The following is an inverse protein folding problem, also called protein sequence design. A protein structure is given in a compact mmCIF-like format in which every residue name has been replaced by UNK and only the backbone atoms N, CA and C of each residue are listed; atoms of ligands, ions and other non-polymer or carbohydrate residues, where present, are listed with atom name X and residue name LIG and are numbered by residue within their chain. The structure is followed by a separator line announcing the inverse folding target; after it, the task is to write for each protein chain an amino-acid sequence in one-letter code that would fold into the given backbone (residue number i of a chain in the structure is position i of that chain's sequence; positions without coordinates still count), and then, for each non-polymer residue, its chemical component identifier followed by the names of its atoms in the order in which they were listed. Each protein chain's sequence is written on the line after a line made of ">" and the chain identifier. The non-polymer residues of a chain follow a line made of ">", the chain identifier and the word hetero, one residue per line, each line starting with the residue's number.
data_IF_324105124132
#
_entry.id   IF_324105124132
#
_cell.length_a   1.000
_cell.length_b   1.000
_cell.length_c   1.000
_cell.angle_alpha   90.00
_cell.angle_beta   90.00
_cell.angle_gamma   90.00
#
_symmetry.space_group_name_H-M   'P 1'
#
loop_
_entity.id
_entity.type
_entity.pdbx_description
1 polymer ?
#
# COMPACT_ATOMS: atom_id res chain seq x y z
N UNK A 1 3.22 -13.21 7.29
CA UNK A 1 3.33 -13.49 5.66
C UNK A 1 1.88 -13.05 5.09
N UNK A 2 2.46 -11.41 5.19
CA UNK A 2 1.66 -10.54 4.18
C UNK A 2 1.50 -11.21 2.61
N UNK A 3 0.19 -11.37 1.98
CA UNK A 3 -0.39 -11.31 0.54
C UNK A 3 1.08 -10.22 -0.16
N UNK A 4 2.15 -11.00 -0.65
CA UNK A 4 2.77 -9.93 -1.72
C UNK A 4 1.90 -9.87 -2.91
N UNK A 5 1.38 -8.80 -3.60
CA UNK A 5 0.76 -8.39 -4.73
C UNK A 5 0.90 -9.26 -5.82
N UNK A 6 -0.63 -10.09 -6.71
CA UNK A 6 -0.17 -11.33 -7.37
C UNK A 6 -0.22 -10.52 -8.61
N UNK A 7 0.57 -11.18 -9.27
CA UNK A 7 0.10 -10.76 -10.98
C UNK A 7 -0.07 -12.29 -11.44
N UNK A 8 -1.43 -12.21 -12.25
CA UNK A 8 -2.19 -13.26 -12.98
C UNK A 8 -1.41 -12.83 -14.48
N UNK A 9 -0.72 -13.64 -15.36
CA UNK A 9 -0.33 -13.19 -16.40
C UNK A 9 -1.10 -14.59 -17.62
N UNK A 10 -1.55 -13.75 -18.01
CA UNK A 10 -2.50 -14.35 -19.09
C UNK A 10 -1.47 -15.24 -20.51
N UNK A 11 -1.92 -16.68 -20.07
CA UNK A 11 -1.12 -17.68 -21.65
C UNK A 11 -2.27 -18.75 -22.01
N UNK A 12 -3.36 -18.48 -21.73
CA UNK A 12 -5.04 -19.05 -21.91
C UNK A 12 -5.22 -19.05 -23.18
N UNK A 13 -4.86 -17.86 -24.39
CA UNK A 13 -5.68 -17.04 -25.12
C UNK A 13 -4.93 -16.77 -26.37
N UNK A 14 -3.65 -17.95 -26.63
CA UNK A 14 -2.62 -18.02 -27.95
C UNK A 14 -1.99 -16.93 -27.32
N UNK A 15 -1.22 -16.61 -26.73
CA UNK A 15 -0.32 -15.80 -26.32
C UNK A 15 1.47 -15.79 -27.10
N UNK A 16 1.81 -14.75 -27.69
CA UNK A 16 3.31 -15.10 -28.28
C UNK A 16 3.95 -14.65 -27.51
N UNK A 17 3.71 -14.59 -26.24
CA UNK A 17 4.95 -14.78 -25.34
C UNK A 17 4.93 -15.27 -24.03
N UNK A 18 5.66 -15.96 -23.32
CA UNK A 18 5.50 -17.24 -21.86
C UNK A 18 6.60 -16.50 -21.29
N UNK A 19 6.32 -17.04 -19.38
CA UNK A 19 7.35 -16.70 -18.57
C UNK A 19 7.63 -18.12 -18.36
N UNK A 20 8.01 -18.84 -19.20
CA UNK A 20 8.21 -20.40 -19.13
C UNK A 20 9.39 -20.63 -20.56
N UNK A 21 10.81 -20.64 -20.03
CA UNK A 21 11.72 -20.64 -20.83
C UNK A 21 11.60 -22.02 -21.77
N UNK A 22 11.02 -23.01 -21.27
CA UNK A 22 11.09 -24.24 -21.85
C UNK A 22 10.08 -24.27 -23.65
N UNK A 23 8.93 -23.60 -22.93
CA UNK A 23 8.09 -23.57 -23.70
C UNK A 23 8.07 -22.27 -25.01
N UNK A 24 8.85 -21.03 -24.70
CA UNK A 24 9.33 -19.96 -25.59
C UNK A 24 10.72 -20.60 -26.07
N UNK A 25 11.25 -21.41 -26.25
CA UNK A 25 12.52 -22.50 -26.63
C UNK A 25 11.65 -23.39 -27.75
N UNK A 26 10.73 -23.72 -27.31
CA UNK A 26 9.43 -24.43 -28.64
C UNK A 26 8.99 -23.31 -29.57
N UNK A 27 8.49 -22.48 -28.76
CA UNK A 27 7.93 -21.27 -29.64
C UNK A 27 8.99 -20.71 -31.06
N UNK A 28 10.17 -20.25 -30.10
CA UNK A 28 11.11 -19.82 -31.00
C UNK A 28 12.40 -20.21 -30.81
N UNK A 29 12.80 -21.73 -31.73
CA UNK A 29 14.14 -22.32 -31.21
C UNK A 29 15.44 -21.40 -31.75
N UNK A 30 15.17 -20.32 -32.40
CA UNK A 30 15.91 -19.50 -33.02
C UNK A 30 16.37 -18.52 -32.16
N UNK A 31 15.54 -17.69 -31.65
CA UNK A 31 15.90 -16.97 -30.58
C UNK A 31 14.52 -17.17 -29.43
N UNK A 32 14.86 -17.87 -28.54
CA UNK A 32 13.96 -18.09 -27.20
C UNK A 32 13.40 -16.85 -26.98
N UNK A 33 14.51 -15.89 -26.34
CA UNK A 33 14.41 -14.78 -25.50
C UNK A 33 12.97 -13.61 -26.55
N UNK A 34 12.70 -13.98 -27.90
CA UNK A 34 12.02 -13.00 -28.29
C UNK A 34 10.64 -13.51 -28.20
N UNK A 35 10.51 -14.47 -27.29
CA UNK A 35 9.04 -15.04 -26.85
C UNK A 35 8.58 -15.43 -25.74
N UNK A 36 9.94 -15.02 -24.71
CA UNK A 36 9.95 -15.13 -23.68
C UNK A 36 9.76 -13.66 -22.54
N UNK A 37 9.52 -14.02 -21.68
CA UNK A 37 9.23 -13.25 -20.40
C UNK A 37 9.64 -13.43 -18.46
N UNK A 38 10.58 -14.36 -19.00
CA UNK A 38 11.07 -15.00 -18.14
C UNK A 38 11.93 -13.93 -16.83
N UNK A 39 12.50 -13.27 -17.36
CA UNK A 39 13.70 -12.06 -16.97
C UNK A 39 12.04 -11.20 -16.08
N UNK A 40 11.36 -10.59 -16.82
CA UNK A 40 9.84 -9.78 -16.23
C UNK A 40 9.75 -10.92 -15.12
N UNK A 41 9.12 -12.00 -15.42
CA UNK A 41 9.17 -12.80 -13.94
C UNK A 41 10.21 -12.36 -12.67
N UNK A 42 11.03 -12.59 -13.19
CA UNK A 42 12.39 -12.59 -12.10
C UNK A 42 12.60 -10.62 -11.77
N UNK A 43 12.73 -10.25 -12.05
CA UNK A 43 12.45 -8.42 -11.85
C UNK A 43 10.91 -8.22 -11.40
N UNK A 44 10.06 -8.78 -11.31
CA UNK A 44 8.91 -8.63 -10.27
C UNK A 44 8.65 -9.38 -8.81
N UNK A 45 9.70 -10.62 -9.02
CA UNK A 45 9.24 -11.15 -7.95
C UNK A 45 10.37 -10.67 -6.77
N UNK A 46 11.74 -10.38 -7.60
CA UNK A 46 12.29 -9.31 -6.82
C UNK A 46 12.07 -8.14 -6.46
N UNK A 47 11.43 -7.53 -6.87
CA UNK A 47 10.38 -6.23 -5.84
C UNK A 47 9.58 -6.68 -5.32
N UNK A 48 8.84 -7.88 -5.03
CA UNK A 48 8.30 -8.47 -3.73
C UNK A 48 6.80 -8.85 -4.47
N UNK A 49 6.56 -9.01 -5.73
CA UNK A 49 5.63 -9.44 -6.40
C UNK A 49 5.54 -11.36 -6.56
N UNK A 50 4.35 -11.46 -6.75
CA UNK A 50 4.19 -13.30 -6.96
C UNK A 50 3.41 -13.20 -8.36
N UNK A 51 4.13 -13.91 -8.83
CA UNK A 51 4.01 -13.95 -10.55
C UNK A 51 3.40 -15.57 -10.79
N UNK A 52 1.84 -15.60 -11.01
CA UNK A 52 1.37 -17.22 -12.24
C UNK A 52 1.15 -16.43 -13.47
N UNK A 53 1.37 -18.11 -14.10
CA UNK A 53 0.22 -17.78 -15.05
C UNK A 53 -1.17 -18.37 -15.21
N UNK A 54 -1.83 -18.16 -16.26
CA UNK A 54 -2.95 -18.41 -16.20
C UNK A 54 -3.04 -19.30 -17.65
N UNK A 55 -3.01 -20.56 -17.61
CA UNK A 55 -2.39 -21.07 -19.14
C UNK A 55 -3.52 -21.92 -19.14
N UNK A 56 -5.04 -22.34 -19.10
CA UNK A 56 -5.97 -22.96 -19.44
C UNK A 56 -7.22 -22.00 -19.31
N UNK A 57 -8.48 -22.26 -20.18
CA UNK A 57 -9.58 -21.58 -19.84
C UNK A 57 -10.49 -20.47 -19.45
N UNK A 58 -11.65 -19.61 -19.69
CA UNK A 58 -11.73 -18.14 -19.80
C UNK A 58 -11.06 -17.63 -18.39
N UNK A 59 -11.18 -16.26 -18.19
CA UNK A 59 -10.80 -15.53 -17.13
C UNK A 59 -11.39 -14.66 -16.32
N UNK A 60 -12.62 -16.02 -15.68
CA UNK A 60 -13.17 -15.61 -14.60
C UNK A 60 -13.00 -14.70 -13.28
N UNK A 61 -14.53 -14.07 -12.85
CA UNK A 61 -14.35 -13.88 -11.37
C UNK A 61 -13.16 -14.23 -10.40
N UNK A 62 -13.45 -16.14 -10.46
CA UNK A 62 -13.29 -16.84 -9.85
C UNK A 62 -11.47 -17.12 -9.95
N UNK A 63 -11.01 -16.76 -11.13
CA UNK A 63 -9.49 -16.58 -11.70
C UNK A 63 -8.79 -15.30 -10.76
N UNK A 64 -9.74 -14.57 -11.00
CA UNK A 64 -9.16 -13.20 -10.72
C UNK A 64 -9.04 -12.61 -9.46
N UNK A 65 -10.07 -13.73 -8.78
CA UNK A 65 -10.19 -13.57 -6.90
C UNK A 65 -9.15 -13.29 -6.46
N UNK A 66 -8.00 -13.68 -6.47
CA UNK A 66 -6.65 -14.01 -5.50
C UNK A 66 -5.45 -13.04 -6.66
N UNK A 67 -5.72 -12.42 -7.90
CA UNK A 67 -5.08 -11.33 -8.83
C UNK A 67 -4.73 -9.87 -8.25
N UNK A 68 -3.88 -9.54 -7.96
CA UNK A 68 -3.91 -8.08 -7.89
C UNK A 68 -3.57 -6.86 -9.03
N UNK A 69 -3.13 -7.49 -9.97
CA UNK A 69 -2.25 -7.19 -10.99
C UNK A 69 -2.93 -8.58 -12.26
N UNK A 70 -3.84 -7.87 -13.19
CA UNK A 70 -3.70 -8.78 -14.77
C UNK A 70 -2.87 -8.57 -15.69
N UNK A 71 -2.02 -9.15 -16.16
CA UNK A 71 -1.48 -8.94 -17.29
C UNK A 71 -1.88 -9.69 -18.81
N UNK A 72 -2.45 -8.81 -19.78
CA UNK A 72 -2.39 -9.69 -20.97
C UNK A 72 -1.35 -9.43 -22.16
N UNK A 73 -0.55 -10.34 -21.94
CA UNK A 73 0.47 -10.15 -23.18
C UNK A 73 -0.04 -10.08 -24.50
N UNK A 74 0.07 -9.97 -25.25
CA UNK A 74 -0.04 -9.85 -27.03
C UNK A 74 -0.24 -11.14 -27.00
N UNK A 75 -1.19 -11.47 -27.31
CA UNK A 75 -2.39 -12.77 -28.31
C UNK A 75 -2.81 -12.72 -29.66
N UNK A 76 -2.25 -13.62 -30.41
CA UNK A 76 -2.76 -14.30 -31.45
C UNK A 76 -2.78 -15.33 -32.46
N UNK A 77 -3.54 -15.37 -33.28
CA UNK A 77 -3.69 -16.25 -34.51
C UNK A 77 -2.33 -16.97 -34.94
N UNK A 78 -2.07 -17.97 -34.69
CA UNK A 78 -0.25 -18.76 -35.35
C UNK A 78 -0.24 -18.86 -36.46
N UNK A 79 -0.94 -18.08 -37.39
CA UNK A 79 -0.93 -17.60 -38.67
C UNK A 79 0.60 -16.56 -38.52
N UNK A 80 0.26 -15.74 -37.96
CA UNK A 80 1.12 -14.55 -38.08
C UNK A 80 2.07 -14.69 -36.90
N UNK A 81 1.64 -15.42 -35.64
CA UNK A 81 2.61 -15.34 -34.51
C UNK A 81 2.94 -16.90 -34.09
N UNK A 82 4.13 -17.05 -33.30
CA UNK A 82 4.41 -18.27 -32.72
C UNK A 82 4.48 -18.09 -31.83
N UNK A 83 3.02 -18.60 -31.04
CA UNK A 83 2.18 -18.74 -30.22
C UNK A 83 2.41 -20.49 -29.04
N UNK A 84 2.39 -19.95 -27.92
CA UNK A 84 2.14 -20.95 -26.80
C UNK A 84 0.95 -22.37 -27.19
N UNK A 85 0.89 -22.41 -28.91
CA UNK A 85 0.50 -23.50 -29.22
C UNK A 85 -1.14 -24.32 -28.89
N UNK A 86 -1.69 -23.21 -28.20
CA UNK A 86 -2.60 -23.86 -27.31
C UNK A 86 -3.74 -22.25 -26.85
N UNK A 87 -5.21 -22.24 -26.73
CA UNK A 87 -6.19 -21.12 -26.37
C UNK A 87 -6.34 -20.77 -27.81
N UNK A 88 -7.43 -19.74 -27.99
CA UNK A 88 -7.97 -18.61 -28.74
C UNK A 88 -7.84 -17.27 -28.88
N UNK A 89 -6.91 -16.68 -29.68
CA UNK A 89 -6.73 -14.97 -29.36
C UNK A 89 -7.97 -13.94 -28.99
N UNK A 90 -9.37 -14.63 -29.35
CA UNK A 90 -10.85 -14.32 -28.71
C UNK A 90 -11.22 -14.76 -27.48
N UNK A 91 -11.11 -13.25 -26.57
CA UNK A 91 -12.06 -13.46 -25.13
C UNK A 91 -13.73 -13.29 -25.38
N UNK A 92 -14.24 -14.46 -24.69
CA UNK A 92 -15.95 -14.54 -24.46
C UNK A 92 -16.29 -12.58 -24.29
N UNK A 93 -17.26 -12.60 -24.20
CA UNK A 93 -17.88 -11.17 -23.40
C UNK A 93 -17.99 -11.34 -21.86
N UNK A 94 -18.20 -12.76 -21.85
CA UNK A 94 -18.09 -13.10 -20.50
C UNK A 94 -17.00 -12.94 -19.44
N UNK A 95 -15.62 -13.07 -20.24
CA UNK A 95 -13.98 -12.83 -19.65
C UNK A 95 -13.94 -11.19 -20.35
N UNK A 96 -14.18 -10.63 -20.77
CA UNK A 96 -14.22 -9.08 -20.87
C UNK A 96 -15.22 -8.22 -19.73
N UNK A 97 -16.65 -8.71 -19.71
CA UNK A 97 -17.23 -8.60 -18.52
C UNK A 97 -16.37 -8.65 -17.02
N UNK A 98 -15.86 -9.79 -16.88
CA UNK A 98 -15.26 -10.41 -15.34
C UNK A 98 -13.96 -9.54 -15.46
N UNK A 99 -13.20 -9.17 -16.43
CA UNK A 99 -12.24 -8.21 -16.62
C UNK A 99 -12.21 -7.36 -15.91
N UNK A 100 -13.61 -6.22 -16.65
CA UNK A 100 -14.20 -4.62 -16.48
C UNK A 100 -14.80 -4.75 -14.95
N UNK A 101 -15.04 -6.01 -14.83
CA UNK A 101 -15.23 -5.43 -12.98
C UNK A 101 -14.27 -5.94 -11.92
N UNK A 102 -13.13 -6.41 -12.55
CA UNK A 102 -12.18 -6.49 -11.77
C UNK A 102 -11.40 -5.67 -11.74
N UNK A 103 -11.15 -4.76 -12.79
CA UNK A 103 -10.84 -3.34 -12.61
C UNK A 103 -11.40 -2.23 -12.06
N UNK A 104 -12.94 -2.50 -11.95
CA UNK A 104 -13.67 -1.55 -11.27
C UNK A 104 -13.71 -1.65 -9.81
N UNK A 105 -13.64 -3.32 -9.14
CA UNK A 105 -13.48 -3.35 -7.67
C UNK A 105 -12.02 -3.16 -7.12
N UNK A 106 -10.88 -2.46 -8.02
CA UNK A 106 -9.68 -2.32 -7.17
C UNK A 106 -8.11 -2.91 -8.28
N UNK A 107 -8.87 -3.60 -9.51
CA UNK A 107 -8.16 -4.11 -9.83
C UNK A 107 -6.88 -3.66 -10.91
N UNK A 108 -5.70 -4.14 -10.86
CA UNK A 108 -4.90 -3.57 -12.28
C UNK A 108 -4.60 -4.40 -13.25
N UNK A 109 -5.01 -3.40 -14.49
CA UNK A 109 -5.22 -4.32 -15.75
C UNK A 109 -4.03 -4.07 -16.55
N UNK A 110 -2.62 -4.51 -16.91
CA UNK A 110 -1.67 -4.45 -18.04
C UNK A 110 -2.25 -5.20 -19.11
N UNK A 111 -2.15 -4.23 -20.32
CA UNK A 111 -2.54 -4.71 -21.94
C UNK A 111 -1.09 -4.70 -22.69
N UNK A 112 -0.51 -5.20 -23.67
CA UNK A 112 0.72 -4.79 -24.65
C UNK A 112 -0.41 -5.69 -26.00
N UNK A 113 -0.39 -4.20 -26.42
CA UNK A 113 -0.70 -4.46 -27.84
C UNK A 113 0.42 -4.55 -29.46
N UNK A 114 -0.17 -4.51 -30.32
CA UNK A 114 0.73 -5.25 -31.54
C UNK A 114 0.68 -3.66 -32.72
N UNK A 115 2.17 -3.44 -33.25
CA UNK A 115 1.49 -2.83 -34.56
C UNK A 115 0.46 -3.61 -35.39
N UNK A 116 0.08 -2.89 -36.13
CA UNK A 116 -1.01 -3.93 -37.26
C UNK A 116 -2.32 -5.02 -36.48
N UNK A 117 -2.64 -4.22 -35.06
CA UNK A 117 -2.99 -4.74 -34.36
C UNK A 117 -4.36 -5.80 -34.49
N UNK A 118 -4.94 -5.31 -36.18
CA UNK A 118 -6.47 -5.78 -36.20
C UNK A 118 -5.81 -7.08 -37.06
N UNK A 119 -4.96 -8.01 -37.61
CA UNK A 119 -4.40 -8.49 -37.81
C UNK A 119 -4.50 -10.08 -37.63
N UNK A 120 -3.89 -10.10 -35.90
CA UNK A 120 -4.00 -10.96 -34.88
C UNK A 120 -5.02 -11.61 -34.50
N UNK A 121 -6.32 -11.41 -35.14
CA UNK A 121 -7.26 -11.82 -34.35
C UNK A 121 -7.49 -12.38 -32.91
N UNK A 122 -7.01 -11.07 -31.97
CA UNK A 122 -7.48 -10.56 -30.91
C UNK A 122 -8.59 -9.60 -30.41
N UNK A 123 -9.23 -9.38 -29.55
CA UNK A 123 -10.28 -8.69 -29.49
C UNK A 123 -10.07 -7.52 -28.12
N UNK A 124 -8.67 -7.68 -27.91
CA UNK A 124 -7.81 -6.53 -27.13
C UNK A 124 -9.08 -5.14 -26.99
N UNK A 125 -9.17 -4.30 -28.19
CA UNK A 125 -9.95 -2.85 -28.73
C UNK A 125 -11.42 -3.06 -27.95
N UNK A 126 -12.04 -4.74 -27.97
CA UNK A 126 -13.18 -4.76 -27.53
C UNK A 126 -13.18 -4.11 -26.15
N UNK A 127 -12.04 -4.87 -25.30
CA UNK A 127 -12.16 -4.72 -23.88
C UNK A 127 -11.69 -3.17 -23.54
N UNK A 128 -10.87 -2.76 -24.53
CA UNK A 128 -10.11 -1.49 -23.89
C UNK A 128 -11.17 -0.11 -24.53
N UNK A 129 -12.18 -0.08 -25.47
CA UNK A 129 -13.40 0.91 -25.76
C UNK A 129 -13.99 0.82 -24.21
N UNK A 130 -13.72 0.45 -23.22
CA UNK A 130 -14.59 0.17 -21.97
C UNK A 130 -13.84 1.80 -21.78
N UNK A 131 -12.71 1.88 -22.08
CA UNK A 131 -11.65 3.30 -21.16
C UNK A 131 -11.61 3.44 -22.12
N UNK A 132 -12.49 4.30 -23.09
CA UNK A 132 -12.00 5.12 -24.25
C UNK A 132 -10.29 5.11 -24.92
N UNK A 133 -9.65 3.87 -25.15
CA UNK A 133 -8.64 3.34 -25.77
C UNK A 133 -8.63 2.44 -26.82
N UNK A 134 -7.98 3.00 -27.81
CA UNK A 134 -8.06 1.71 -28.96
C UNK A 134 -6.78 1.89 -29.72
N UNK A 135 -5.86 0.27 -29.43
CA UNK A 135 -4.80 0.18 -30.15
C UNK A 135 -5.05 0.04 -31.78
N UNK A 136 -4.08 0.83 -32.49
CA UNK A 136 -4.21 1.01 -33.83
C UNK A 136 -3.14 0.18 -35.07
N UNK A 137 -3.38 0.46 -35.67
CA UNK A 137 -2.64 -0.91 -37.02
C UNK A 137 -1.40 0.14 -37.16
N UNK A 138 -0.67 1.23 -36.91
CA UNK A 138 -0.01 1.61 -37.42
C UNK A 138 1.34 0.92 -37.13
N UNK A 139 2.42 1.17 -38.08
CA UNK A 139 3.95 0.65 -37.19
C UNK A 139 4.47 1.97 -37.16
N UNK A 140 5.22 2.40 -35.65
CA UNK A 140 6.16 3.76 -35.50
C UNK A 140 7.52 3.74 -36.18
N UNK A 141 7.76 4.34 -37.36
CA UNK A 141 8.82 4.58 -37.76
C UNK A 141 9.62 5.89 -37.30
N UNK A 142 11.11 5.81 -36.97
CA UNK A 142 11.45 6.80 -36.22
C UNK A 142 13.03 6.78 -36.91
N UNK A 143 13.41 7.54 -38.05
CA UNK A 143 14.64 7.91 -38.47
C UNK A 143 15.63 8.26 -37.68
N UNK A 144 15.65 8.94 -36.45
CA UNK A 144 16.15 9.99 -35.87
C UNK A 144 16.42 9.74 -34.73
N UNK A 145 15.46 9.58 -33.88
CA UNK A 145 15.14 9.00 -32.35
C UNK A 145 14.99 7.09 -32.23
N UNK A 146 15.84 6.70 -32.58
CA UNK A 146 15.41 4.92 -32.20
C UNK A 146 16.89 4.48 -31.83
N UNK A 147 16.82 3.44 -31.34
CA UNK A 147 17.66 2.47 -30.30
C UNK A 147 18.51 2.15 -31.87
N UNK A 148 19.68 1.83 -31.84
CA UNK A 148 20.80 1.38 -32.39
C UNK A 148 20.47 1.50 -34.11
N UNK A 149 19.86 2.26 -34.53
CA UNK A 149 19.85 2.85 -35.42
C UNK A 149 18.59 1.99 -36.06
N UNK A 150 17.63 1.84 -35.41
CA UNK A 150 16.56 0.75 -36.39
C UNK A 150 15.37 1.58 -36.23
N UNK A 151 14.90 2.34 -37.41
CA UNK A 151 13.51 3.29 -37.74
C UNK A 151 12.42 2.60 -36.34
N UNK A 152 12.53 1.25 -36.45
CA UNK A 152 11.15 0.36 -36.31
C UNK A 152 11.12 0.36 -34.90
N UNK A 153 12.24 0.88 -34.27
CA UNK A 153 12.83 0.58 -32.38
C UNK A 153 13.09 2.23 -32.41
N UNK A 154 11.27 3.17 -32.10
CA UNK A 154 11.92 4.31 -31.78
C UNK A 154 12.08 4.11 -30.40
N UNK A 155 12.85 5.75 -29.53
CA UNK A 155 12.71 5.89 -28.63
C UNK A 155 11.80 7.09 -28.36
N UNK A 156 10.85 6.68 -27.59
CA UNK A 156 9.48 7.47 -27.44
C UNK A 156 9.84 8.68 -26.28
N UNK A 157 9.44 9.95 -25.98
CA UNK A 157 9.59 10.88 -25.09
C UNK A 157 8.07 10.91 -24.13
N UNK A 158 9.10 10.76 -22.92
CA UNK A 158 7.85 11.73 -21.58
C UNK A 158 7.18 12.79 -21.38
N UNK A 159 6.05 12.83 -21.74
CA UNK A 159 5.12 14.29 -21.44
C UNK A 159 5.45 14.95 -20.35
N UNK A 160 5.00 15.57 -19.65
CA UNK A 160 4.83 16.26 -18.74
C UNK A 160 3.41 15.33 -18.30
N UNK A 161 3.87 14.76 -16.96
CA UNK A 161 2.60 13.89 -16.33
C UNK A 161 2.14 14.73 -15.40
N UNK A 162 1.05 14.88 -15.01
CA UNK A 162 0.54 15.13 -13.21
C UNK A 162 -0.56 13.74 -12.97
N UNK A 163 -0.20 13.16 -12.87
CA UNK A 163 -1.21 11.62 -12.40
C UNK A 163 -0.33 10.52 -12.35
N UNK A 164 0.76 10.47 -13.06
CA UNK A 164 1.42 8.90 -13.06
C UNK A 164 2.73 9.78 -12.75
N UNK A 165 3.53 8.76 -12.22
CA UNK A 165 5.10 9.11 -11.76
C UNK A 165 6.24 7.64 -12.81
N UNK A 166 5.28 7.46 -14.02
CA UNK A 166 6.15 6.70 -14.69
C UNK A 166 7.52 6.80 -14.95
N UNK A 167 7.83 8.41 -15.14
CA UNK A 167 9.37 8.40 -15.21
C UNK A 167 10.37 8.44 -14.37
N UNK A 168 9.89 7.93 -12.92
CA UNK A 168 10.61 7.87 -11.50
C UNK A 168 12.11 7.30 -11.93
N UNK A 169 13.18 7.81 -12.40
CA UNK A 169 14.57 7.19 -11.89
C UNK A 169 14.48 6.68 -14.08
N UNK A 170 13.58 6.96 -15.15
CA UNK A 170 13.66 6.69 -15.85
C UNK A 170 14.00 7.77 -17.04
N UNK A 171 14.85 7.39 -17.79
CA UNK A 171 15.80 8.68 -18.42
C UNK A 171 15.16 8.57 -19.87
N UNK A 172 15.24 6.89 -20.45
CA UNK A 172 14.84 6.93 -21.70
C UNK A 172 14.56 5.04 -21.97
N UNK A 173 13.72 4.88 -22.31
CA UNK A 173 13.18 3.72 -22.96
C UNK A 173 13.29 3.70 -24.32
N UNK A 174 13.18 2.16 -24.59
CA UNK A 174 13.26 1.51 -26.32
C UNK A 174 11.92 0.98 -26.84
N UNK A 175 11.35 1.31 -27.52
CA UNK A 175 10.21 0.51 -28.05
C UNK A 175 10.40 -0.28 -29.31
N UNK A 176 9.84 -1.46 -29.72
CA UNK A 176 9.74 -2.61 -31.07
C UNK A 176 9.33 -2.58 -31.49
N UNK A 177 9.11 -1.93 -32.84
CA UNK A 177 7.89 -2.34 -33.71
C UNK A 177 6.82 -2.46 -33.13
N UNK A 178 6.27 -0.92 -32.14
CA UNK A 178 5.47 -0.23 -31.60
C UNK A 178 4.14 0.00 -32.13
N UNK A 179 3.05 0.32 -32.36
CA UNK A 179 1.54 0.45 -32.85
C UNK A 179 1.52 1.82 -32.11
N UNK A 180 0.56 2.24 -32.34
CA UNK A 180 -0.07 3.22 -32.12
C UNK A 180 -1.25 3.47 -31.38
N UNK A 181 -1.67 4.46 -30.10
CA UNK A 181 -2.95 4.35 -29.64
C UNK A 181 -4.08 5.25 -30.03
N UNK A 182 -5.13 5.38 -30.62
CA UNK A 182 -5.85 6.42 -30.37
C UNK A 182 -7.17 6.50 -29.15
N UNK A 183 -6.90 7.76 -28.55
CA UNK A 183 -8.11 7.68 -27.43
C UNK A 183 -8.91 8.77 -28.15
N UNK A 184 -10.63 8.44 -27.45
CA UNK A 184 -12.04 9.24 -27.35
C UNK A 184 -11.60 10.02 -26.54
N UNK A 185 -12.48 11.53 -27.20
CA UNK A 185 -12.45 12.71 -26.88
C UNK A 185 -12.44 13.11 -25.55
N UNK A 186 -13.28 12.18 -24.58
CA UNK A 186 -13.45 11.99 -23.08
C UNK A 186 -12.61 11.15 -22.38
N UNK A 187 -11.49 10.51 -23.20
CA UNK A 187 -10.21 9.62 -22.19
C UNK A 187 -10.10 10.57 -20.63
N UNK A 188 -10.26 9.52 -19.90
CA UNK A 188 -9.92 10.06 -18.70
C UNK A 188 -8.77 9.17 -18.24
N UNK A 189 -7.58 9.72 -18.48
CA UNK A 189 -6.39 9.23 -18.23
C UNK A 189 -5.30 9.80 -18.71
N UNK A 190 -3.86 9.80 -18.59
CA UNK A 190 -2.73 10.47 -19.08
C UNK A 190 -1.89 9.53 -19.99
N UNK A 191 -1.21 10.40 -21.07
CA UNK A 191 -0.25 9.54 -22.48
C UNK A 191 0.89 9.98 -21.67
N UNK A 192 1.78 8.92 -21.25
CA UNK A 192 2.92 8.75 -20.51
C UNK A 192 4.23 8.62 -21.64
N UNK A 193 3.94 7.80 -23.00
CA UNK A 193 4.85 7.92 -23.64
C UNK A 193 3.84 8.32 -25.06
N UNK A 194 5.17 9.46 -26.05
CA UNK A 194 4.53 9.84 -26.99
C UNK A 194 5.97 9.44 -28.11
N UNK A 195 5.10 9.04 -29.66
CA UNK A 195 6.67 8.96 -30.22
C UNK A 195 6.76 10.44 -30.87
N UNK A 196 8.25 10.62 -31.25
CA UNK A 196 9.00 11.78 -31.42
C UNK A 196 8.31 13.00 -32.56
N UNK A 197 8.45 14.35 -32.54
CA UNK A 197 8.21 14.77 -33.84
C UNK A 197 8.60 14.47 -35.06
N UNK A 198 9.61 13.63 -34.86
CA UNK A 198 10.11 13.43 -35.93
C UNK A 198 9.66 12.01 -36.69
N UNK A 199 9.29 11.27 -36.07
CA UNK A 199 8.53 9.67 -36.09
C UNK A 199 7.49 10.35 -36.74
N UNK A 200 6.93 8.65 -37.45
CA UNK A 200 5.42 8.53 -38.54
C UNK A 200 5.07 7.41 -37.78
N UNK A 201 3.48 8.03 -37.14
CA UNK A 201 3.31 9.41 -37.14
C UNK A 201 3.96 10.00 -35.88
N UNK A 202 4.04 11.75 -35.80
CA UNK A 202 4.52 12.20 -35.23
C UNK A 202 3.71 12.66 -33.91
N UNK A 203 4.19 12.11 -33.05
CA UNK A 203 3.48 12.82 -31.32
C UNK A 203 2.33 12.02 -31.30
N UNK A 204 2.39 10.79 -31.71
CA UNK A 204 1.16 9.89 -31.45
C UNK A 204 1.54 9.11 -29.70
N UNK A 205 0.33 9.21 -29.48
CA UNK A 205 0.39 7.86 -28.44
C UNK A 205 0.43 6.19 -28.04
N UNK A 206 1.61 5.85 -27.61
CA UNK A 206 2.04 4.72 -27.67
C UNK A 206 2.23 4.19 -26.45
N UNK A 207 2.08 4.79 -25.44
CA UNK A 207 1.56 4.08 -23.90
C UNK A 207 0.86 5.37 -23.18
N UNK A 208 -0.11 4.23 -22.73
CA UNK A 208 -1.80 5.42 -22.17
C UNK A 208 -1.89 4.70 -20.50
N UNK A 209 -2.20 5.66 -19.62
CA UNK A 209 -2.61 4.94 -18.36
C UNK A 209 -3.98 5.70 -17.75
N UNK A 210 -4.96 4.84 -17.34
CA UNK A 210 -6.05 5.47 -16.77
C UNK A 210 -6.55 4.81 -15.29
N UNK A 211 -7.11 5.63 -14.63
CA UNK A 211 -7.75 5.16 -13.18
C UNK A 211 -10.00 4.73 -13.23
N UNK A 212 -10.16 3.85 -13.57
CA UNK A 212 -10.97 3.20 -14.14
C UNK A 212 -11.95 2.99 -12.32
N UNK A 213 -12.97 3.67 -11.75
CA UNK A 213 -12.97 3.77 -10.46
C UNK A 213 -12.20 3.07 -9.87
N UNK A 214 -12.17 1.98 -9.01
CA UNK A 214 -11.20 1.77 -7.85
C UNK A 214 -9.77 1.23 -8.50
N UNK A 215 -9.57 0.64 -9.88
CA UNK A 215 -9.11 0.52 -10.56
C UNK A 215 -8.22 1.37 -11.12
N UNK A 216 -7.09 0.43 -11.85
CA UNK A 216 -6.21 1.08 -13.19
C UNK A 216 -5.86 0.28 -14.20
N UNK A 217 -5.83 1.06 -15.13
CA UNK A 217 -5.42 0.06 -16.66
C UNK A 217 -4.18 0.67 -17.12
N UNK A 218 -3.00 -0.07 -17.60
CA UNK A 218 -2.23 0.30 -18.83
C UNK A 218 -2.07 -0.04 -19.91
N UNK A 219 -1.27 0.36 -20.82
CA UNK A 219 -1.85 -0.02 -22.50
C UNK A 219 -0.29 0.60 -23.05
N UNK A 220 0.32 -0.33 -23.30
CA UNK A 220 1.27 0.12 -24.24
C UNK A 220 1.20 -0.65 -25.64
N UNK A 221 1.28 0.07 -26.86
CA UNK A 221 1.41 -0.53 -28.08
C UNK A 221 2.27 -1.30 -28.64
N UNK A 222 3.14 -1.87 -27.76
CA UNK A 222 4.44 -2.89 -27.57
C UNK A 222 4.24 -3.79 -27.14
N UNK A 223 4.80 -4.92 -27.85
CA UNK A 223 4.12 -6.18 -26.84
C UNK A 223 6.11 -6.85 -26.39
N UNK A 224 7.22 -6.56 -27.51
CA UNK A 224 8.34 -6.98 -27.41
C UNK A 224 8.93 -5.77 -25.97
N UNK A 225 8.94 -4.64 -25.97
CA UNK A 225 9.53 -4.06 -24.68
C UNK A 225 9.64 -5.08 -23.18
N UNK A 226 9.44 -5.87 -23.00
CA UNK A 226 9.73 -6.44 -21.48
C UNK A 226 9.63 -7.73 -22.07
N UNK A 227 10.24 -8.17 -23.20
CA UNK A 227 10.83 -9.24 -23.74
C UNK A 227 12.02 -9.61 -23.48
N UNK A 228 12.70 -10.81 -23.00
CA UNK A 228 14.20 -11.23 -22.24
C UNK A 228 15.04 -10.79 -23.04
N UNK A 229 14.90 -10.04 -24.49
CA UNK A 229 15.97 -9.06 -25.49
C UNK A 229 15.90 -8.03 -25.06
N UNK A 230 14.77 -7.29 -24.63
CA UNK A 230 14.59 -5.95 -24.60
C UNK A 230 14.04 -5.68 -23.23
N UNK A 231 14.14 -6.24 -22.24
CA UNK A 231 13.63 -5.48 -21.18
C UNK A 231 14.90 -5.07 -20.04
N UNK A 232 15.84 -5.74 -20.45
CA UNK A 232 17.45 -4.70 -20.60
C UNK A 232 17.86 -3.54 -20.74
N UNK A 233 17.82 -3.03 -22.47
CA UNK A 233 17.69 -2.09 -22.89
C UNK A 233 17.43 -0.87 -21.92
N UNK A 234 18.33 0.11 -22.11
CA UNK A 234 17.50 1.41 -21.49
C UNK A 234 17.26 1.32 -20.11
N UNK A 235 16.21 2.19 -20.08
CA UNK A 235 15.71 2.13 -18.83
C UNK A 235 13.76 1.27 -18.64
N UNK A 236 13.68 0.26 -19.80
CA UNK A 236 12.65 -0.81 -19.90
C UNK A 236 12.29 -0.94 -18.54
N UNK A 237 13.30 -2.34 -17.74
CA UNK A 237 12.89 -2.71 -16.50
C UNK A 237 12.39 -1.75 -15.68
N UNK A 238 13.21 -0.76 -15.57
CA UNK A 238 12.59 0.29 -14.22
C UNK A 238 11.12 0.79 -14.91
N UNK A 239 11.26 1.16 -15.93
CA UNK A 239 9.93 1.60 -16.34
C UNK A 239 8.25 0.43 -16.10
N UNK A 240 9.05 -0.77 -16.42
CA UNK A 240 8.05 -1.92 -15.79
C UNK A 240 7.81 -1.83 -14.34
N UNK A 241 8.76 -1.29 -13.19
CA UNK A 241 8.52 -1.31 -12.21
C UNK A 241 7.53 -0.77 -11.63
N UNK A 242 7.73 1.04 -12.56
CA UNK A 242 6.64 2.18 -12.37
C UNK A 242 5.48 1.66 -12.71
N UNK A 243 5.39 0.81 -13.66
CA UNK A 243 3.90 0.01 -14.44
C UNK A 243 3.69 -0.51 -12.75
N UNK A 244 3.86 -1.42 -12.89
CA UNK A 244 3.62 -2.93 -11.49
C UNK A 244 3.11 -1.52 -10.38
N UNK A 245 4.31 -1.23 -9.62
CA UNK A 245 3.80 -0.11 -8.79
C UNK A 245 2.41 0.73 -8.71
N UNK A 246 2.50 1.54 -9.84
CA UNK A 246 1.29 1.91 -10.34
C UNK A 246 -0.31 1.26 -10.25
N UNK A 247 -0.05 -0.20 -10.85
CA UNK A 247 -1.55 -0.69 -11.17
C UNK A 247 -1.43 -1.22 -9.69
N UNK A 248 -0.73 -1.72 -8.57
CA UNK A 248 -0.86 -2.30 -6.97
C UNK A 248 -1.57 -1.43 -6.18
N UNK A 249 -1.46 -0.20 -6.92
CA UNK A 249 -2.49 1.18 -5.99
C UNK A 249 -3.86 0.96 -5.66
N UNK A 250 -4.10 0.15 -6.80
CA UNK A 250 -5.74 -0.23 -6.96
C UNK A 250 -6.13 -1.15 -5.70
N UNK A 251 -4.72 -2.41 -5.82
CA UNK A 251 -4.86 -3.84 -4.89
C UNK A 251 -5.52 -3.35 -3.41
N UNK A 252 -7.11 -4.06 -3.34
CA UNK A 252 -7.13 -3.98 -1.81
C UNK A 252 -6.27 -5.12 -0.97
N UNK A 253 -5.30 -4.28 -0.59
CA UNK A 253 -4.46 -5.12 1.22
C UNK A 253 -6.24 -5.87 1.78
N UNK A 254 -5.53 -7.20 2.05
CA UNK A 254 -6.98 -7.67 2.64
C UNK A 254 -6.95 -6.36 4.08
N UNK A 255 -7.19 -5.45 3.87
CA UNK A 255 -8.09 -4.48 4.95
C UNK A 255 -7.48 -4.74 6.47
N UNK A 256 -6.72 -4.25 7.49
CA UNK A 256 -6.90 -4.34 8.65
C UNK A 256 -7.68 -3.73 9.20
N UNK A 257 -8.60 -4.82 10.17
CA UNK A 257 -10.09 -4.15 10.31
C UNK A 257 -10.32 -3.50 11.91
N UNK A 258 -9.22 -2.42 11.43
CA UNK A 258 -9.02 -1.91 13.04
C UNK A 258 -10.40 -1.09 12.99
N UNK A 259 -11.56 -0.97 11.66
CA UNK A 259 -12.16 -0.39 12.13
C UNK A 259 -13.15 -1.34 13.16
N UNK A 260 -13.26 -2.05 12.52
CA UNK A 260 -13.80 -3.50 13.67
C UNK A 260 -13.37 -3.02 15.49
N UNK A 261 -12.14 -3.63 15.22
CA UNK A 261 -11.27 -3.57 16.24
C UNK A 261 -11.97 -2.55 17.37
N UNK A 262 -11.72 -1.34 16.14
CA UNK A 262 -12.23 0.12 17.21
C UNK A 262 -13.47 0.00 17.76
N UNK A 263 -14.84 -0.50 16.56
CA UNK A 263 -15.76 -0.86 17.12
C UNK A 263 -16.70 -1.52 18.27
N UNK A 264 -15.44 -3.09 18.28
CA UNK A 264 -15.50 -3.69 19.46
C UNK A 264 -15.01 -2.94 20.90
N UNK A 265 -13.95 -2.22 21.15
CA UNK A 265 -13.88 -1.90 22.09
C UNK A 265 -14.45 -0.40 22.35
N UNK A 266 -15.34 0.48 21.63
CA UNK A 266 -16.40 1.51 21.51
C UNK A 266 -17.19 0.86 21.90
N UNK A 267 -17.88 0.11 22.17
CA UNK A 267 -19.08 -0.84 22.51
C UNK A 267 -18.72 -1.46 23.97
N UNK A 268 -17.61 -1.66 24.44
CA UNK A 268 -17.18 -2.35 25.65
C UNK A 268 -17.91 -1.61 27.06
N UNK A 269 -18.52 -1.95 27.60
CA UNK A 269 -18.90 -1.12 28.94
C UNK A 269 -17.69 -0.82 29.56
N UNK A 270 -16.95 -1.57 29.88
CA UNK A 270 -15.55 -1.53 30.70
C UNK A 270 -15.04 -0.26 30.19
N UNK A 271 -14.28 -0.39 29.08
CA UNK A 271 -13.98 1.00 28.51
C UNK A 271 -14.64 2.26 28.20
N UNK A 272 -16.29 2.24 27.75
CA UNK A 272 -16.72 3.44 28.55
C UNK A 272 -16.77 4.02 29.94
N UNK A 273 -17.01 2.65 30.89
CA UNK A 273 -17.03 3.19 32.25
C UNK A 273 -15.58 3.80 32.52
N UNK A 274 -14.83 3.58 31.68
CA UNK A 274 -12.94 3.85 32.04
C UNK A 274 -12.59 5.70 31.69
N UNK A 275 -13.54 5.50 30.35
CA UNK A 275 -13.23 7.32 29.73
C UNK A 275 -14.32 7.79 30.34
N UNK A 276 -15.44 7.66 31.07
CA UNK A 276 -15.90 8.66 31.82
C UNK A 276 -15.09 8.87 33.26
N UNK A 277 -14.64 7.38 33.81
CA UNK A 277 -14.06 8.07 35.17
C UNK A 277 -13.05 8.85 35.10
N UNK A 278 -12.31 8.98 33.77
CA UNK A 278 -10.79 9.60 33.67
C UNK A 278 -11.62 11.35 33.39
N UNK A 279 -12.65 11.20 32.58
CA UNK A 279 -13.19 12.40 31.82
C UNK A 279 -13.92 13.37 33.72
N UNK A 280 -14.41 12.85 34.29
CA UNK A 280 -14.70 13.17 35.58
C UNK A 280 -13.49 13.15 36.26
N UNK A 281 -12.40 12.88 36.37
CA UNK A 281 -11.67 12.68 37.34
C UNK A 281 -10.08 13.51 36.95
N UNK A 282 -10.46 14.12 35.60
CA UNK A 282 -9.42 15.10 35.03
C UNK A 282 -9.80 16.77 36.06
N UNK A 283 -10.84 16.88 35.96
CA UNK A 283 -10.59 18.98 36.47
C UNK A 283 -10.46 18.74 37.97
N UNK A 284 -10.72 17.41 38.73
CA UNK A 284 -10.01 17.59 40.37
C UNK A 284 -8.54 17.50 39.95
N UNK A 285 -7.30 17.46 39.18
CA UNK A 285 -6.09 17.12 39.17
C UNK A 285 -5.45 18.58 38.91
N UNK A 286 -4.64 19.10 39.21
CA UNK A 286 -3.73 20.09 39.35
C UNK A 286 -2.70 19.42 38.32
N UNK A 287 -1.81 20.44 38.03
CA UNK A 287 -0.81 20.54 36.61
C UNK A 287 0.13 19.33 36.86
N UNK A 288 0.62 18.75 38.33
CA UNK A 288 1.34 17.86 38.37
C UNK A 288 0.60 16.22 38.52
N UNK A 289 -0.80 16.59 38.30
CA UNK A 289 -1.80 15.32 38.27
C UNK A 289 -1.67 15.47 40.04
N UNK A 290 -1.38 15.83 40.86
CA UNK A 290 -1.88 15.78 42.11
C UNK A 290 -3.26 16.00 42.79
N UNK A 291 -4.38 15.96 43.62
CA UNK A 291 -5.18 16.25 43.87
C UNK A 291 -4.92 17.24 45.57
N UNK A 292 -4.83 18.48 45.15
CA UNK A 292 -4.65 19.11 46.81
C UNK A 292 -6.33 19.41 47.17
N UNK A 293 -7.41 19.74 47.04
CA UNK A 293 -8.60 19.66 47.62
C UNK A 293 -9.28 18.82 48.48
N UNK A 294 -8.66 18.27 49.53
CA UNK A 294 -9.00 17.30 50.06
C UNK A 294 -10.52 17.29 50.19
N UNK A 295 -11.86 17.92 50.45
CA UNK A 295 -12.84 18.30 49.93
C UNK A 295 -13.46 16.87 48.40
N UNK A 296 -12.15 16.67 47.13
CA UNK A 296 -12.58 16.01 46.01
C UNK A 296 -11.91 14.84 46.31
N UNK A 297 -11.12 14.16 47.59
CA UNK A 297 -10.41 12.91 47.60
C UNK A 297 -11.45 11.45 47.19
N UNK A 298 -12.58 11.69 48.26
CA UNK A 298 -13.76 10.67 47.86
C UNK A 298 -14.31 10.60 46.29
N UNK A 299 -14.66 11.60 45.94
CA UNK A 299 -14.71 11.54 44.52
C UNK A 299 -13.89 11.15 43.83
N UNK A 300 -12.89 11.35 43.64
CA UNK A 300 -11.89 11.32 42.82
C UNK A 300 -11.33 9.60 43.36
N UNK A 301 -12.08 9.22 44.49
CA UNK A 301 -10.79 7.46 44.69
C UNK A 301 -12.11 6.81 44.06
N UNK A 302 -13.30 7.18 44.25
CA UNK A 302 -14.61 6.06 43.47
C UNK A 302 -14.36 6.46 41.85
N UNK A 303 -13.70 7.38 41.26
CA UNK A 303 -13.21 7.64 39.59
C UNK A 303 -12.18 6.19 39.33
N UNK A 304 -11.05 6.74 40.68
CA UNK A 304 -9.76 6.05 40.19
C UNK A 304 -10.20 4.22 40.22
N UNK A 305 -11.12 4.11 41.62
CA UNK A 305 -11.71 2.57 41.91
C UNK A 305 -12.13 2.09 40.16
N UNK A 306 -13.04 3.00 39.44
CA UNK A 306 -13.84 2.39 38.32
C UNK A 306 -12.96 2.40 36.99
N UNK A 307 -11.32 3.15 37.45
CA UNK A 307 -10.45 3.06 36.57
C UNK A 307 -9.58 1.51 36.74
N UNK A 308 -9.64 1.08 38.22
CA UNK A 308 -9.26 -0.32 38.21
C UNK A 308 -10.03 -1.16 37.82
N UNK A 309 -11.19 -0.82 37.97
CA UNK A 309 -12.12 -2.21 37.74
C UNK A 309 -12.36 -2.68 35.86
N UNK A 310 -12.45 -1.38 35.27
CA UNK A 310 -12.11 -1.33 34.12
C UNK A 310 -10.93 -1.97 33.58
N UNK A 311 -9.84 -2.00 34.48
CA UNK A 311 -8.75 -2.73 33.92
C UNK A 311 -8.72 -4.14 34.21
N UNK A 312 -8.90 -4.26 35.50
CA UNK A 312 -9.34 -5.80 35.53
C UNK A 312 -10.05 -6.45 34.65
N UNK A 313 -11.30 -6.01 34.03
CA UNK A 313 -12.52 -6.58 32.84
C UNK A 313 -11.43 -6.42 31.77
N UNK A 314 -10.71 -5.61 31.48
CA UNK A 314 -9.96 -5.64 29.99
C UNK A 314 -8.79 -6.34 29.99
N UNK A 315 -7.98 -6.85 31.02
CA UNK A 315 -6.81 -7.30 31.25
C UNK A 315 -6.95 -8.71 30.55
N UNK A 316 -7.95 -9.33 30.36
CA UNK A 316 -7.57 -10.90 30.01
C UNK A 316 -7.36 -10.69 28.72
N UNK A 317 -7.68 -9.73 27.98
CA UNK A 317 -7.52 -9.35 26.46
C UNK A 317 -5.91 -9.20 26.41
N UNK A 318 -5.29 -8.75 27.11
CA UNK A 318 -4.27 -8.33 26.96
C UNK A 318 -2.65 -8.96 27.97
N UNK A 319 -2.74 -10.37 27.75
CA UNK A 319 -2.41 -11.89 28.38
C UNK A 319 -0.55 -11.52 28.18
N UNK A 320 0.21 -10.94 27.59
CA UNK A 320 1.32 -10.19 27.88
C UNK A 320 1.68 -9.14 28.57
N UNK A 321 0.26 -8.49 29.06
CA UNK A 321 0.55 -7.32 29.93
C UNK A 321 0.13 -7.41 31.51
N UNK A 322 -0.01 -8.91 32.03
CA UNK A 322 -0.45 -9.28 33.49
C UNK A 322 0.40 -8.34 34.33
N UNK A 323 1.67 -8.41 34.63
CA UNK A 323 2.73 -7.85 35.20
C UNK A 323 2.71 -6.93 35.44
N UNK A 324 2.48 -6.15 34.09
CA UNK A 324 2.70 -4.31 34.15
C UNK A 324 1.24 -3.90 34.44
N UNK A 325 -0.44 -4.81 34.25
CA UNK A 325 -1.35 -4.45 34.48
C UNK A 325 -2.46 -4.09 35.72
N UNK A 326 -1.19 -5.42 36.44
CA UNK A 326 -0.78 -5.47 37.99
C UNK A 326 -0.85 -4.54 39.10
N UNK A 327 0.54 -4.06 38.55
CA UNK A 327 1.58 -2.97 39.16
C UNK A 327 0.63 -1.63 38.68
N UNK A 328 0.25 -0.64 37.64
CA UNK A 328 -0.34 -0.47 37.23
C UNK A 328 -1.70 -0.14 38.27
N UNK A 329 -2.22 -0.97 38.84
CA UNK A 329 -3.16 -1.60 39.60
C UNK A 329 -2.90 -0.97 41.17
N UNK A 330 -2.02 -1.61 41.98
CA UNK A 330 -0.67 -0.91 42.73
C UNK A 330 -0.42 0.35 42.88
N UNK A 331 0.07 1.09 41.53
CA UNK A 331 0.46 2.65 41.55
C UNK A 331 -0.77 3.27 41.96
N UNK A 332 -2.14 2.73 41.33
CA UNK A 332 -3.26 3.55 41.29
C UNK A 332 -3.74 3.66 42.92
N UNK A 333 -3.84 2.33 43.62
CA UNK A 333 -3.75 2.09 44.35
C UNK A 333 -3.31 2.90 45.93
N UNK A 334 -1.56 3.04 45.49
CA UNK A 334 -1.15 3.80 46.14
C UNK A 334 -1.20 5.49 46.43
N UNK A 335 -1.77 5.37 45.12
CA UNK A 335 -2.11 7.05 44.79
C UNK A 335 -3.57 7.43 45.72
N UNK A 336 -4.55 6.47 45.67
CA UNK A 336 -5.40 6.65 46.50
C UNK A 336 -5.02 7.10 48.35
N UNK A 337 -4.24 6.35 48.56
CA UNK A 337 -3.24 6.03 50.14
C UNK A 337 -2.71 6.87 50.43
N UNK A 338 -1.75 7.73 49.86
CA UNK A 338 -1.20 8.68 49.81
C UNK A 338 -1.71 10.58 49.42
N UNK A 339 -3.00 9.84 49.89
CA UNK A 339 -4.26 11.05 49.99
C UNK A 339 -3.69 12.32 49.00
N UNK A 340 -3.63 11.47 47.51
CA UNK A 340 -4.34 12.53 46.29
C UNK A 340 -2.28 12.98 46.04
N UNK A 341 -1.15 12.49 46.22
CA UNK A 341 0.21 13.58 46.01
C UNK A 341 0.15 13.15 44.47
N UNK A 342 1.29 13.67 44.18
CA UNK A 342 1.81 13.34 42.70
C UNK A 342 1.64 11.93 42.62
N UNK A 343 1.28 11.57 41.53
CA UNK A 343 1.39 10.25 41.10
C UNK A 343 2.54 9.86 40.94
N UNK A 344 2.93 8.34 41.06
CA UNK A 344 3.85 7.78 41.20
C UNK A 344 3.62 6.29 40.02
N UNK A 345 4.35 6.10 38.57
CA UNK A 345 4.01 5.07 37.65
C UNK A 345 5.35 4.72 37.61
N UNK A 346 6.38 4.53 38.42
CA UNK A 346 7.82 4.06 38.20
C UNK A 346 7.82 2.81 37.58
N UNK A 347 7.45 1.77 39.09
CA UNK A 347 7.23 0.67 38.67
C UNK A 347 6.60 -0.36 37.43
N UNK A 348 5.55 0.34 37.60
CA UNK A 348 4.32 0.10 36.06
C UNK A 348 4.57 0.07 34.66
N UNK A 349 5.63 1.48 34.69
CA UNK A 349 6.58 2.30 33.40
C UNK A 349 7.52 1.22 33.14
N UNK A 350 8.70 0.60 34.14
CA UNK A 350 9.45 -0.43 33.95
C UNK A 350 8.82 -1.51 33.03
N UNK A 351 7.92 -2.20 33.91
CA UNK A 351 7.06 -3.16 33.31
C UNK A 351 5.96 -2.91 32.03
N UNK A 352 5.51 -1.93 31.07
CA UNK A 352 5.13 -1.54 30.58
C UNK A 352 6.35 -1.53 29.64
N UNK A 353 5.74 -2.87 28.38
CA UNK A 353 7.31 -3.07 27.23
C UNK A 353 6.89 -3.96 25.95
N UNK A 354 6.19 -2.45 25.11
CA UNK A 354 5.67 -2.90 23.91
C UNK A 354 6.85 -2.82 23.09
N UNK A 355 7.80 -2.41 23.09
CA UNK A 355 9.46 -2.67 22.31
C UNK A 355 9.18 -4.21 22.06
N UNK A 356 8.99 -5.51 23.31
CA UNK A 356 9.17 -6.82 23.08
C UNK A 356 8.40 -7.72 22.29
N UNK A 357 7.31 -6.75 22.42
CA UNK A 357 6.13 -7.66 21.23
C UNK A 357 6.41 -6.80 19.96
N UNK A 358 6.87 -6.76 18.81
CA UNK A 358 7.35 -6.59 17.79
C UNK A 358 6.33 -7.07 16.98
N UNK A 359 5.12 -7.65 16.91
CA UNK A 359 4.18 -8.60 16.07
C UNK A 359 3.24 -7.06 15.18
N UNK A 360 2.85 -7.49 14.11
CA UNK A 360 1.43 -7.06 13.87
C UNK A 360 0.45 -6.98 14.54
N UNK A 361 -0.32 -6.38 14.89
CA UNK A 361 -1.54 -5.69 15.36
C UNK A 361 -1.90 -6.50 16.96
N UNK A 362 -0.38 -6.49 17.74
CA UNK A 362 -0.42 -6.47 19.01
C UNK A 362 -1.21 -5.16 19.78
N UNK A 363 -2.10 -5.35 20.73
CA UNK A 363 -2.92 -4.22 21.07
C UNK A 363 -2.05 -4.11 22.58
N UNK A 364 -2.21 -2.81 23.29
CA UNK A 364 -1.45 -2.84 23.97
C UNK A 364 -2.42 -1.38 24.95
N UNK A 365 -3.17 -1.90 25.98
CA UNK A 365 -3.67 -1.43 26.67
C UNK A 365 -3.17 -0.34 27.89
N UNK A 366 -2.98 1.02 28.32
CA UNK A 366 -2.28 1.81 28.54
C UNK A 366 -2.51 2.66 29.80
N UNK A 367 -2.44 2.48 30.89
CA UNK A 367 -3.17 3.64 32.01
C UNK A 367 -1.84 4.40 32.86
N UNK A 368 -1.46 5.39 32.39
CA UNK A 368 -0.67 6.25 33.29
C UNK A 368 -1.29 7.98 33.38
N UNK A 369 -0.83 8.32 34.63
CA UNK A 369 -0.48 10.21 34.57
C UNK A 369 0.63 10.32 33.71
N UNK A 370 -0.18 11.01 32.75
CA UNK A 370 0.96 11.91 32.01
C UNK A 370 0.44 12.77 30.94
N UNK A 371 1.36 13.97 30.59
CA UNK A 371 1.45 15.02 29.59
C UNK A 371 1.66 14.40 28.22
N UNK A 372 1.04 15.00 26.94
CA UNK A 372 1.13 14.89 25.87
C UNK A 372 1.82 15.86 25.20
N UNK A 373 2.76 15.35 24.59
CA UNK A 373 3.68 16.39 23.78
C UNK A 373 3.00 17.30 22.58
N UNK A 374 3.79 18.16 22.24
CA UNK A 374 2.22 19.41 21.53
C UNK A 374 1.20 19.40 21.77
N UNK A 375 0.20 18.74 23.19
CA UNK A 375 -0.96 18.93 23.20
C UNK A 375 -1.04 19.33 24.65
N UNK A 376 -1.25 18.66 25.81
CA UNK A 376 -1.93 18.92 26.99
C UNK A 376 -0.56 18.96 28.03
N UNK A 377 0.04 19.67 28.47
CA UNK A 377 1.07 19.90 28.80
C UNK A 377 1.00 19.49 30.73
N UNK A 378 -0.33 19.33 31.55
CA UNK A 378 -0.54 18.53 32.50
C UNK A 378 -0.42 17.61 32.41
N UNK A 379 -0.22 17.19 33.41
CA UNK A 379 -0.18 15.68 33.74
C UNK A 379 -1.32 15.28 34.31
N UNK A 380 -1.79 14.41 33.52
CA UNK A 380 -3.80 13.69 34.19
C UNK A 380 -3.37 12.38 34.16
N UNK A 381 -4.50 11.48 34.65
CA UNK A 381 -4.60 10.07 34.76
C UNK A 381 -5.16 10.06 32.94
N UNK A 382 -4.90 9.07 31.98
CA UNK A 382 -5.31 9.28 31.17
C UNK A 382 -5.00 7.18 30.50
N UNK A 383 -5.98 6.84 29.74
CA UNK A 383 -5.78 5.71 29.66
C UNK A 383 -6.24 5.28 27.63
N UNK A 384 -5.28 4.74 27.61
CA UNK A 384 -4.91 4.46 25.79
C UNK A 384 -5.23 2.81 25.40
N UNK A 385 -5.78 2.83 24.50
CA UNK A 385 -5.67 1.22 23.71
C UNK A 385 -4.73 1.61 22.16
N UNK A 386 -3.61 0.87 22.15
CA UNK A 386 -3.15 0.93 21.14
C UNK A 386 -2.85 -0.38 20.49
N UNK A 387 -2.31 -0.17 19.23
CA UNK A 387 -2.15 -0.98 18.38
C UNK A 387 -0.87 -1.18 17.68
N UNK A 388 0.10 -2.12 17.63
CA UNK A 388 1.64 -1.93 17.33
C UNK A 388 1.56 -2.44 15.60
N UNK A 389 1.92 -1.49 14.80
CA UNK A 389 2.08 -1.76 13.77
C UNK A 389 3.34 -2.47 13.37
N UNK A 390 3.65 -3.39 12.79
CA UNK A 390 4.83 -4.73 12.56
C UNK A 390 4.57 -5.37 11.58
N UNK A 391 4.09 -4.98 9.92
CA UNK A 391 4.17 -5.49 9.43
C UNK A 391 5.33 -6.72 8.64
N UNK A 392 5.24 -7.71 8.14
CA UNK A 392 6.78 -8.44 8.01
C UNK A 392 8.05 -7.74 6.99
N UNK A 393 7.35 -6.50 6.05
CA UNK A 393 8.19 -6.02 5.56
C UNK A 393 8.96 -4.48 6.81
N UNK A 394 8.33 -4.19 7.31
CA UNK A 394 8.80 -3.61 8.61
C UNK A 394 10.08 -4.63 9.45
N UNK A 395 9.64 -5.83 9.81
CA UNK A 395 10.32 -6.65 10.32
C UNK A 395 11.40 -6.96 9.32
N UNK A 396 11.45 -6.37 8.29
CA UNK A 396 12.75 -7.16 7.28
C UNK A 396 13.37 -6.03 7.26
N UNK A 397 13.11 -4.83 7.00
CA UNK A 397 13.62 -3.45 7.07
C UNK A 397 14.85 -2.81 8.32
N UNK A 398 13.85 -3.74 9.45
CA UNK A 398 14.33 -3.26 10.99
C UNK A 398 16.05 -4.44 10.99
N UNK A 399 15.85 -5.29 10.46
CA UNK A 399 17.15 -6.47 10.18
C UNK A 399 18.47 -5.16 9.70
N UNK A 400 18.44 -4.30 8.50
CA UNK A 400 19.29 -3.32 8.45
C UNK A 400 19.01 -2.27 8.97
N UNK A 401 18.12 -0.92 9.22
CA UNK A 401 17.71 -0.22 10.20
C UNK A 401 17.00 -0.38 11.66
N UNK A 402 17.83 -1.06 12.23
CA UNK A 402 17.63 -1.32 13.95
C UNK A 402 17.85 -0.40 14.69
N UNK A 403 16.57 0.43 15.06
CA UNK A 403 16.15 1.08 16.85
C UNK A 403 15.51 0.30 17.98
N UNK A 404 15.95 0.04 18.67
CA UNK A 404 15.20 -1.30 19.84
C UNK A 404 14.14 -0.85 20.42
N UNK A 405 14.20 0.92 20.38
CA UNK A 405 13.09 1.76 21.06
C UNK A 405 12.11 1.81 19.93
N UNK A 406 12.39 2.53 19.06
CA UNK A 406 10.84 2.94 18.33
C UNK A 406 10.03 1.69 18.11
N UNK A 407 8.58 2.24 18.22
CA UNK A 407 7.51 1.34 18.01
C UNK A 407 6.44 2.34 17.57
N UNK A 408 5.89 1.71 15.61
CA UNK A 408 5.09 2.45 15.39
C UNK A 408 3.62 2.01 16.06
N UNK A 409 3.02 2.69 16.44
CA UNK A 409 1.78 2.50 16.98
C UNK A 409 0.70 2.81 15.86
N UNK A 410 -0.97 2.85 16.43
CA UNK A 410 -2.04 3.51 15.75
C UNK A 410 -2.77 3.37 17.12
N UNK A 411 -4.12 3.92 17.25
CA UNK A 411 -4.71 4.40 18.06
C UNK A 411 -5.86 3.44 17.68
N UNK A 412 -6.46 2.60 18.86
CA UNK A 412 -7.68 1.90 18.64
C UNK A 412 -8.65 2.17 19.73
N UNK A 413 -8.22 3.03 21.19
CA UNK A 413 -9.38 3.74 21.80
C UNK A 413 -8.36 4.70 22.41
N UNK A 414 -8.52 6.04 22.85
CA UNK A 414 -8.28 7.22 23.87
C UNK A 414 -9.15 7.74 24.84
N UNK A 415 -8.50 8.44 25.71
CA UNK A 415 -9.36 9.44 26.56
C UNK A 415 -9.16 11.08 25.94
N UNK A 416 -10.19 11.93 26.45
CA UNK A 416 -9.92 13.04 25.19
C UNK A 416 -8.82 13.59 25.53
N UNK A 417 -7.40 13.90 26.81
CA UNK A 417 -6.29 14.13 26.46
C UNK A 417 -5.79 13.96 25.87
N UNK A 418 -5.58 12.99 24.82
CA UNK A 418 -4.90 12.63 23.42
C UNK A 418 -5.88 13.19 22.02
N UNK A 419 -6.77 13.75 22.48
CA UNK A 419 -8.00 14.26 21.78
C UNK A 419 -7.32 16.14 21.14
N UNK A 420 -6.13 15.38 20.63
CA UNK A 420 -4.96 16.55 19.99
C UNK A 420 -4.11 16.59 19.23
N UNK A 421 -2.77 17.32 19.06
CA UNK A 421 -2.36 17.11 17.90
C UNK A 421 -0.97 16.51 18.67
N UNK A 422 -0.88 15.87 19.64
CA UNK A 422 -0.02 14.30 19.86
C UNK A 422 0.37 13.11 19.22
N UNK A 423 1.82 12.78 18.53
CA UNK A 423 1.58 11.90 17.67
C UNK A 423 2.51 10.69 18.40
N UNK A 424 2.52 11.24 19.60
CA UNK A 424 3.70 10.24 20.00
C UNK A 424 3.30 9.92 21.47
N UNK A 425 3.71 8.84 22.12
CA UNK A 425 3.50 8.49 23.39
C UNK A 425 5.09 7.63 24.00
N UNK A 426 5.34 8.31 24.79
CA UNK A 426 6.63 8.57 25.14
C UNK A 426 7.09 8.38 26.84
N UNK A 427 7.54 7.21 27.36
CA UNK A 427 7.60 7.22 28.62
C UNK A 427 8.58 8.26 29.66
N UNK A 428 9.30 9.13 28.41
CA UNK A 428 9.49 10.60 29.38
C UNK A 428 8.05 11.24 29.83
N UNK A 429 7.22 11.18 29.25
CA UNK A 429 5.15 12.07 29.45
C UNK A 429 5.17 11.07 31.14
N UNK A 430 5.19 10.17 31.03
CA UNK A 430 5.09 9.56 32.61
C UNK A 430 5.19 10.27 33.88
N UNK A 431 4.33 10.35 34.69
CA UNK A 431 4.73 11.07 36.53
C UNK A 431 5.26 9.70 36.64
N UNK A 432 6.41 10.00 37.43
CA UNK A 432 7.75 8.86 37.98
C UNK A 432 8.19 9.63 39.50
N UNK A 433 8.46 9.06 40.27
CA UNK A 433 9.44 9.91 40.76
C UNK A 433 11.06 9.96 40.64
N UNK A 434 11.38 9.45 39.58
CA UNK A 434 12.23 9.74 39.29
C UNK A 434 12.83 8.97 37.80
N UNK A 435 13.56 9.37 36.91
CA UNK A 435 13.79 9.21 35.49
C UNK A 435 14.06 7.28 35.12
N UNK A 436 12.84 6.84 34.79
CA UNK A 436 13.30 5.13 34.40
C UNK A 436 13.99 5.23 33.28
N UNK A 437 14.18 3.72 32.55
CA UNK A 437 15.07 3.51 31.63
C UNK A 437 14.40 3.18 30.69
N UNK A 438 14.28 4.46 29.25
CA UNK A 438 13.24 4.44 28.02
C UNK A 438 13.79 3.60 27.39
N UNK A 439 12.81 2.66 27.62
CA UNK A 439 13.04 1.18 26.29
C UNK A 439 12.66 1.18 25.47
N UNK A 440 11.19 2.17 25.12
CA UNK A 440 9.90 2.21 24.35
C UNK A 440 10.06 3.63 24.30
N UNK A 441 9.49 3.81 22.74
CA UNK A 441 9.33 5.20 22.09
C UNK A 441 7.57 5.59 21.11
N UNK A 442 6.39 5.07 21.55
CA UNK A 442 5.55 4.67 20.39
C UNK A 442 5.16 6.20 19.54
N UNK A 443 5.32 6.12 18.41
CA UNK A 443 5.00 7.15 17.52
C UNK A 443 3.97 6.92 16.51
N UNK A 444 2.16 7.68 16.82
CA UNK A 444 0.83 7.26 16.19
C UNK A 444 1.39 7.46 14.30
N UNK A 445 1.64 6.40 13.75
CA UNK A 445 2.17 6.28 12.23
C UNK A 445 0.41 6.57 11.64
N UNK A 446 -0.73 6.34 11.98
CA UNK A 446 -1.93 6.65 11.67
C UNK A 446 -1.93 8.40 11.70
N UNK A 447 -1.59 8.78 12.06
CA UNK A 447 -1.39 10.26 12.59
C UNK A 447 -0.83 11.17 11.53
N UNK A 448 0.62 10.48 11.75
CA UNK A 448 1.81 11.14 11.00
C UNK A 448 1.79 10.75 9.65
N UNK A 449 1.16 9.88 8.74
CA UNK A 449 0.86 9.13 7.31
C UNK A 449 -0.43 10.20 7.06
N UNK A 450 -1.88 10.52 7.99
CA UNK A 450 -2.41 11.70 7.54
C UNK A 450 -1.71 13.11 7.89
N UNK A 451 -0.63 13.37 8.67
CA UNK A 451 -0.48 14.63 8.01
C UNK A 451 0.16 14.45 6.75
N UNK A 452 1.71 13.69 7.02
CA UNK A 452 2.21 13.64 5.61
C UNK A 452 1.21 13.59 3.68
N UNK A 453 0.10 12.72 4.29
CA UNK A 453 -0.68 12.93 2.77
C UNK A 453 -1.20 14.74 2.98
N UNK A 454 -1.50 15.01 3.52
CA UNK A 454 -2.11 16.34 3.62
C UNK A 454 -1.15 17.22 3.47
N UNK A 455 -0.16 17.22 4.10
CA UNK A 455 1.28 18.19 3.23
C UNK A 455 1.52 17.85 1.78
N UNK A 456 1.47 16.78 1.49
CA UNK A 456 1.46 16.07 -0.04
C UNK A 456 0.78 16.48 -0.74
N UNK A 457 -0.48 16.37 -0.78
CA UNK A 457 -1.91 16.64 -1.08
C UNK A 457 -1.55 18.55 -1.87
N UNK A 458 -1.52 19.32 -0.41
CA UNK A 458 -0.98 20.47 -0.86
C UNK A 458 0.30 20.72 -1.82
N UNK A 459 1.43 20.02 -1.75
CA UNK A 459 2.19 20.69 -2.56
C UNK A 459 2.03 20.00 -4.08
N UNK A 460 1.54 18.70 -4.17
CA UNK A 460 1.19 18.65 -5.60
C UNK A 460 0.29 19.66 -5.94
N UNK A 461 -1.34 20.01 -5.48
CA UNK A 461 -1.90 20.83 -5.75
C UNK A 461 -0.99 22.48 -6.29
N UNK A 462 0.39 22.79 -5.43
CA UNK A 462 0.71 24.11 -5.49
C UNK A 462 1.64 23.64 -6.67
N UNK A 463 2.51 22.70 -6.58
CA UNK A 463 3.31 22.78 -7.59
C UNK A 463 3.49 21.94 -8.53
N UNK A 464 2.29 21.08 -9.00
CA UNK A 464 2.07 20.52 -10.19
C UNK A 464 3.31 19.57 -9.92
N UNK A 465 3.62 18.67 -8.95
CA UNK A 465 4.27 17.41 -8.97
C UNK A 465 3.42 16.13 -8.63
N UNK A 466 3.74 15.32 -9.31
CA UNK A 466 3.65 13.42 -9.73
C UNK A 466 4.37 13.13 -7.88
N UNK A 467 3.38 13.22 -7.19
CA UNK A 467 3.77 12.69 -5.75
C UNK A 467 3.29 12.13 -5.19
N UNK A 468 3.67 10.96 -4.08
CA UNK A 468 3.29 10.13 -3.85
C UNK A 468 1.90 10.59 -2.57
N UNK A 469 0.69 9.94 -3.25
CA UNK A 469 -0.56 10.29 -2.02
C UNK A 469 -1.03 8.95 -1.47
#
# INVERSE_FOLDING_TARGET
>A
MQRKSRILIDQSHSQAWTVDLELAQKMNPANPADASYAKFKEIAEDAGYSVAAHLEGEITAAVLANADILFLPHAASSEWEHTVGYGDPLMSSTELDAIGEFVNTGGGLLVLGETEQAKYGNNFNELLSRYGIKLSNETVQDPTSNHQGVSSWPKPEFPTMLLSDFRFMVHEVALYRSGTIHLEADFAGEVFLRTSETALPPSAAVAVATRAAEGRAVVLADSDIFGDDSISDLDNSKLLLNILGFLSLGSKEPSRDIATVRAVLTQSPAWLSMQTAIEELRPLQSKDGSIEDQSNHGEAAMWVEKVIEGINELAPKFPHQVDYLSQAIKDLQSWINSGFAIPDFYESLELFRPDRNRNNDVQHLAVFSMYTQNGNPNRNLEVLVTNTFWPDWLAQKEQKYSNPAFVPIEFIGFTSGYDNNSAVFFPETVAVREVSTYKWGGIFCDREAARFRKVVAGAQELLYLPLPY
#
